data_IF_961895723561
#
_entry.id   IF_961895723561
#
_cell.length_a   1.000
_cell.length_b   1.000
_cell.length_c   1.000
_cell.angle_alpha   90.00
_cell.angle_beta   90.00
_cell.angle_gamma   90.00
#
_symmetry.space_group_name_H-M   'P 1'
#
loop_
_entity.id
_entity.type
_entity.pdbx_description
1 polymer ?
#
# COMPACT_ATOMS: atom_id res chain seq x y z
N UNK A 1 12.37 2.55 -9.21
CA UNK A 1 11.69 2.46 -10.37
C UNK A 1 10.55 1.64 -10.26
N UNK A 2 9.04 2.17 -10.78
CA UNK A 2 7.80 1.17 -10.64
C UNK A 2 8.03 0.54 -11.57
N UNK A 3 7.10 -1.04 -11.36
CA UNK A 3 6.75 -1.64 -12.82
C UNK A 3 5.27 -1.82 -13.30
N UNK A 4 4.94 -1.69 -14.81
CA UNK A 4 4.07 -1.58 -14.85
C UNK A 4 3.27 -3.07 -14.63
N UNK A 5 3.55 -3.73 -14.40
CA UNK A 5 2.81 -5.28 -14.09
C UNK A 5 3.89 -5.98 -13.10
N UNK A 6 3.21 -6.61 -12.15
CA UNK A 6 3.94 -7.52 -11.64
C UNK A 6 3.04 -9.23 -11.07
N UNK A 7 3.73 -9.74 -12.01
CA UNK A 7 2.73 -11.41 -11.91
C UNK A 7 3.26 -12.13 -10.43
N UNK A 8 2.35 -12.07 -9.43
CA UNK A 8 1.92 -12.91 -8.27
C UNK A 8 1.70 -14.21 -8.21
N UNK A 9 3.05 -15.22 -7.83
CA UNK A 9 3.25 -16.01 -8.25
C UNK A 9 3.04 -17.19 -6.63
N UNK A 10 3.29 -16.48 -5.79
CA UNK A 10 3.77 -16.95 -4.46
C UNK A 10 1.81 -16.47 -3.94
N UNK A 11 1.36 -18.48 -3.56
CA UNK A 11 0.55 -18.73 -3.20
C UNK A 11 -0.18 -17.50 -1.88
N UNK A 12 0.88 -17.55 -0.81
CA UNK A 12 0.98 -16.41 -0.03
C UNK A 12 0.50 -14.83 -0.19
N UNK A 13 1.24 -14.58 -1.06
CA UNK A 13 1.52 -13.55 -1.24
C UNK A 13 -0.47 -13.06 -2.10
N UNK A 14 -0.45 -13.86 -2.90
CA UNK A 14 -1.97 -14.10 -3.69
C UNK A 14 -2.90 -14.01 -2.64
N UNK A 15 -3.16 -14.24 -1.42
CA UNK A 15 -4.07 -14.34 -0.42
C UNK A 15 -4.19 -12.73 -0.06
N UNK A 16 -3.17 -12.08 -0.32
CA UNK A 16 -3.13 -10.76 0.49
C UNK A 16 -4.41 -9.79 -0.35
N UNK A 17 -4.50 -10.26 -1.58
CA UNK A 17 -5.52 -9.21 -2.69
C UNK A 17 -7.07 -9.83 -2.47
N UNK A 18 -7.21 -11.20 -1.25
CA UNK A 18 -8.58 -11.24 -0.91
C UNK A 18 -9.00 -10.77 -0.18
N UNK A 19 -8.66 -9.61 0.54
CA UNK A 19 -9.27 -8.96 1.46
C UNK A 19 -9.24 -7.12 0.76
N UNK A 20 -10.61 -6.36 0.69
CA UNK A 20 -11.12 -5.41 0.18
C UNK A 20 -10.23 -4.42 0.41
N UNK A 21 -10.12 -4.02 1.67
CA UNK A 21 -9.16 -3.10 1.92
C UNK A 21 -7.76 -2.87 1.45
N UNK A 22 -7.01 -4.36 1.00
CA UNK A 22 -5.84 -4.17 0.48
C UNK A 22 -6.11 -4.03 -0.58
N UNK A 23 -6.60 -4.22 -1.42
CA UNK A 23 -6.56 -4.21 -2.62
C UNK A 23 -7.19 -2.18 -3.18
N UNK A 24 -7.79 -2.08 -2.48
CA UNK A 24 -8.51 -0.73 -2.10
C UNK A 24 -6.77 0.36 -1.96
N UNK A 25 -6.09 -0.49 -1.16
CA UNK A 25 -4.73 1.03 -0.32
C UNK A 25 -3.81 0.47 -2.27
N UNK A 26 -3.74 -0.66 -2.78
CA UNK A 26 -2.50 -0.43 -3.61
C UNK A 26 -4.05 0.14 -4.62
N UNK A 27 -4.98 0.20 -4.70
CA UNK A 27 -5.36 1.51 -5.98
C UNK A 27 -4.94 2.39 -5.99
N UNK A 28 -5.62 2.95 -4.73
CA UNK A 28 -5.24 4.52 -4.41
C UNK A 28 -3.93 4.54 -4.74
N UNK A 29 -2.44 3.86 -4.52
CA UNK A 29 -1.68 4.15 -4.47
C UNK A 29 -0.25 3.66 -6.18
N UNK A 30 -1.73 3.49 -6.71
CA UNK A 30 -1.29 3.01 -8.25
C UNK A 30 -0.16 4.31 -8.43
N UNK A 31 -0.87 5.62 -8.89
CA UNK A 31 -0.48 6.39 -9.44
C UNK A 31 0.14 7.52 -8.47
N UNK A 32 -0.32 7.48 -6.70
CA UNK A 32 -0.42 8.61 -6.31
C UNK A 32 0.94 8.11 -4.39
N UNK A 33 1.67 9.23 -4.56
CA UNK A 33 2.22 8.49 -3.07
C UNK A 33 1.37 8.99 -2.01
N UNK A 34 0.96 8.63 -1.27
CA UNK A 34 -0.15 8.83 -0.40
C UNK A 34 0.38 8.24 1.37
N UNK A 35 -0.07 9.14 2.36
CA UNK A 35 0.32 8.95 3.85
C UNK A 35 -0.26 7.64 4.02
N UNK A 36 -0.43 7.38 5.22
CA UNK A 36 -1.31 6.49 6.29
C UNK A 36 -2.66 7.52 6.54
N UNK A 37 -2.39 8.71 6.99
CA UNK A 37 -3.43 9.32 7.50
C UNK A 37 -4.49 10.05 5.88
N UNK A 38 -3.47 9.80 4.57
CA UNK A 38 -4.47 9.83 3.49
C UNK A 38 -5.27 8.66 2.98
N UNK A 39 -4.42 7.51 3.28
CA UNK A 39 -5.29 6.55 3.18
C UNK A 39 -6.35 6.39 3.89
N UNK A 40 -6.15 6.69 5.17
CA UNK A 40 -7.28 6.35 6.30
C UNK A 40 -8.42 7.45 5.91
N UNK A 41 -8.42 8.70 5.88
CA UNK A 41 -9.14 9.61 5.36
C UNK A 41 -9.80 8.80 3.98
N UNK A 42 -8.78 8.02 2.89
CA UNK A 42 -9.77 7.67 1.74
C UNK A 42 -10.75 6.91 1.79
N UNK A 43 -10.50 6.19 2.94
CA UNK A 43 -11.04 4.60 2.75
C UNK A 43 -11.99 4.35 3.93
N UNK A 44 -12.00 5.56 4.92
CA UNK A 44 -13.02 5.87 5.73
C UNK A 44 -12.74 4.62 6.90
N UNK A 45 -11.06 4.31 7.07
CA UNK A 45 -10.74 3.03 7.63
C UNK A 45 -10.20 4.13 9.24
N UNK A 46 -9.72 3.09 10.59
CA UNK A 46 -8.61 3.54 10.92
C UNK A 46 -7.40 3.36 10.62
N UNK A 47 -6.71 4.52 11.42
CA UNK A 47 -5.14 4.36 11.31
C UNK A 47 -4.50 3.43 11.62
N UNK A 48 -4.90 2.28 12.55
CA UNK A 48 -4.59 1.44 13.01
C UNK A 48 -4.85 -0.23 12.16
N UNK A 49 -6.03 0.28 11.50
CA UNK A 49 -6.23 -0.84 10.54
C UNK A 49 -5.37 -0.65 8.77
N UNK A 50 -4.98 0.44 8.33
CA UNK A 50 -4.16 0.98 7.61
C UNK A 50 -2.91 0.62 7.86
N UNK A 51 -2.60 0.66 8.88
CA UNK A 51 -0.76 0.20 9.06
C UNK A 51 -0.84 -0.94 9.03
N UNK A 52 -1.63 -1.53 9.86
CA UNK A 52 -1.89 -3.32 9.81
C UNK A 52 -2.06 -3.79 8.71
N UNK A 53 -2.42 -3.15 7.14
CA UNK A 53 -2.80 -4.00 5.70
C UNK A 53 -1.34 -2.93 5.43
N UNK A 54 -0.71 -1.65 5.35
CA UNK A 54 0.14 -1.70 4.86
C UNK A 54 1.34 -2.21 5.29
N UNK A 55 2.10 -2.61 6.28
CA UNK A 55 2.80 -3.48 6.79
C UNK A 55 2.63 -5.03 6.14
N UNK A 56 1.72 -5.36 5.84
CA UNK A 56 1.70 -6.80 4.88
C UNK A 56 1.97 -6.69 3.79
N UNK A 57 1.85 -5.28 3.39
CA UNK A 57 1.77 -5.30 1.36
C UNK A 57 3.12 -5.01 1.67
N UNK A 58 3.73 -4.08 2.50
CA UNK A 58 5.36 -3.22 2.72
C UNK A 58 6.50 -4.92 2.47
N UNK A 59 6.05 -5.58 3.46
CA UNK A 59 6.63 -6.94 4.08
C UNK A 59 6.57 -7.78 2.81
N UNK A 60 5.64 -8.04 2.08
CA UNK A 60 5.49 -8.84 0.43
C UNK A 60 6.06 -8.19 -0.89
N UNK A 61 6.27 -6.59 -0.32
CA UNK A 61 7.23 -6.43 -1.39
C UNK A 61 6.20 -5.71 -2.59
N UNK A 62 4.96 -5.30 -1.71
CA UNK A 62 3.72 -5.04 -3.33
C UNK A 62 3.50 -3.62 -2.96
N UNK A 63 4.02 -2.53 -1.67
CA UNK A 63 4.12 -1.62 -1.42
C UNK A 63 5.09 -1.19 -1.08
N UNK A 64 5.67 0.04 -1.31
CA UNK A 64 7.23 0.47 -1.08
C UNK A 64 7.37 1.88 -0.08
N UNK A 65 7.52 2.14 1.06
CA UNK A 65 7.81 3.42 1.88
C UNK A 65 8.75 4.59 0.76
N UNK A 66 8.29 5.62 0.47
CA UNK A 66 9.12 6.67 -0.08
C UNK A 66 9.76 7.79 0.48
N UNK A 67 9.15 8.17 0.99
CA UNK A 67 9.62 9.14 2.10
C UNK A 67 8.64 9.22 3.68
N UNK A 68 9.46 10.16 4.09
CA UNK A 68 8.95 10.60 5.61
C UNK A 68 9.08 12.35 5.59
N UNK A 69 7.59 12.53 6.33
CA UNK A 69 8.07 14.24 6.24
C UNK A 69 7.58 14.37 7.75
N UNK A 70 8.11 15.61 8.04
CA UNK A 70 8.30 15.85 9.14
C UNK A 70 7.51 17.11 9.23
N UNK A 71 6.42 17.49 10.08
CA UNK A 71 5.70 18.66 10.44
C UNK A 71 5.44 18.71 11.34
N UNK A 72 6.09 19.69 12.31
CA UNK A 72 6.09 19.99 13.61
C UNK A 72 6.60 18.80 14.78
N UNK A 73 5.27 18.14 14.88
CA UNK A 73 5.76 16.85 15.81
C UNK A 73 4.39 15.67 15.65
N UNK A 74 4.89 15.89 14.63
CA UNK A 74 3.99 14.95 13.01
C UNK A 74 5.08 14.24 12.39
N UNK A 75 5.34 13.16 13.03
CA UNK A 75 5.91 12.59 10.93
C UNK A 75 4.86 11.62 10.88
N UNK A 76 4.88 12.01 9.16
CA UNK A 76 4.01 11.38 8.18
C UNK A 76 4.84 10.72 6.88
N UNK A 77 4.74 9.30 7.04
CA UNK A 77 5.43 8.12 6.22
C UNK A 77 4.38 7.84 4.98
N UNK A 78 4.91 7.81 3.69
CA UNK A 78 4.10 8.04 2.30
C UNK A 78 4.45 6.32 1.56
N UNK A 79 3.52 6.30 0.86
CA UNK A 79 4.50 4.83 0.25
C UNK A 79 3.30 5.60 -0.86
N UNK A 80 3.48 4.34 -1.64
CA UNK A 80 3.61 3.90 -3.61
C UNK A 80 3.31 1.95 -3.39
N UNK A 81 2.57 2.18 -4.49
CA UNK A 81 2.50 0.68 -4.95
C UNK A 81 3.81 0.22 -6.21
N UNK A 82 4.27 -1.18 -6.06
CA UNK A 82 5.39 -1.09 -6.61
C UNK A 82 5.03 -1.49 -7.98
N UNK A 83 3.73 -1.70 -8.60
CA UNK A 83 3.64 -1.93 -10.00
C UNK A 83 2.40 -0.95 -10.03
N UNK A 84 2.07 -0.53 -11.21
CA UNK A 84 0.86 0.18 -11.72
C UNK A 84 -0.80 -1.56 -12.08
N UNK A 85 -0.39 -2.52 -12.12
CA UNK A 85 -1.15 -3.56 -11.83
C UNK A 85 -0.47 -4.68 -11.43
N UNK A 86 -1.23 -5.60 -10.98
CA UNK A 86 -0.94 -6.81 -10.29
C UNK A 86 -1.94 -8.28 -11.01
N UNK A 87 -1.28 -9.04 -11.41
CA UNK A 87 -1.48 -10.26 -11.92
C UNK A 87 -1.32 -11.28 -10.79
N UNK A 88 -2.71 -12.26 -10.51
CA UNK A 88 -2.15 -13.26 -10.15
C UNK A 88 -2.42 -14.72 -10.97
N UNK A 89 -1.19 -15.21 -10.71
CA UNK A 89 -0.98 -16.66 -11.68
C UNK A 89 -1.38 -17.57 -11.12
#
# INVERSE_FOLDING_TARGET
>A
MRKDIIIVKDPQVAKLFADETRRQILHNLRHHELSTTDLARALHKSHSSIIYHLKLLQDTGLVEKTRVKKKRNLVQTYYVSTAHRYLIS
#
